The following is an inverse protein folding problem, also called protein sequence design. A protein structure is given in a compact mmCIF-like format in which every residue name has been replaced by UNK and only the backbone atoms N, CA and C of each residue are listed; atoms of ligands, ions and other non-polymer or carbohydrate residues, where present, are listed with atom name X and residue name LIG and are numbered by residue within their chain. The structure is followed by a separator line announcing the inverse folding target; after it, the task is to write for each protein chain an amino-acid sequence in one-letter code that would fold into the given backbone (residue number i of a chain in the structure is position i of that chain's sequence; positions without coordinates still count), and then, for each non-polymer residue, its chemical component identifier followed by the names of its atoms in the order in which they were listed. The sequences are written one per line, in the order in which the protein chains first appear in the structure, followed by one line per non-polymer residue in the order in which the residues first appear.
data_IF_250064555837
#
_entry.id   IF_250064555837
#
_cell.length_a   1.000
_cell.length_b   1.000
_cell.length_c   1.000
_cell.angle_alpha   90.00
_cell.angle_beta   90.00
_cell.angle_gamma   90.00
#
_symmetry.space_group_name_H-M   'P 1'
#
loop_
_entity.id
_entity.type
_entity.pdbx_description
1 polymer ?
#
# COMPACT_ATOMS: atom_id res chain seq x y z
N UNK A 1 -77.00 -22.98 16.83
CA UNK A 1 -75.87 -23.46 17.18
C UNK A 1 -75.03 -22.65 16.44
N UNK A 2 -74.38 -21.08 16.50
CA UNK A 2 -73.52 -20.93 15.66
C UNK A 2 -71.91 -21.34 16.12
N UNK A 3 -70.94 -21.97 15.48
CA UNK A 3 -69.77 -21.92 15.73
C UNK A 3 -69.11 -21.04 15.17
N UNK A 4 -68.12 -19.90 15.93
CA UNK A 4 -67.14 -18.97 15.22
C UNK A 4 -66.14 -19.56 15.20
N UNK A 5 -65.39 -19.13 14.00
CA UNK A 5 -63.94 -19.96 13.39
C UNK A 5 -63.41 -18.54 13.57
N UNK A 6 -62.64 -18.68 14.89
CA UNK A 6 -61.47 -17.38 14.56
C UNK A 6 -59.85 -18.01 14.43
N UNK A 7 -59.53 -17.76 12.89
CA UNK A 7 -58.57 -18.03 12.21
C UNK A 7 -56.92 -17.07 13.07
N UNK A 8 -55.95 -18.19 12.83
CA UNK A 8 -54.81 -16.92 13.68
C UNK A 8 -54.37 -16.28 12.77
N UNK A 9 -54.08 -14.92 13.39
CA UNK A 9 -53.56 -14.20 12.54
C UNK A 9 -51.81 -14.59 12.81
N UNK A 10 -51.32 -14.73 11.27
CA UNK A 10 -49.96 -14.88 11.21
C UNK A 10 -48.90 -13.93 11.56
N UNK A 11 -47.76 -14.14 12.78
CA UNK A 11 -46.71 -13.20 12.73
C UNK A 11 -45.82 -13.27 11.24
N UNK A 12 -46.15 -12.23 10.55
CA UNK A 12 -44.96 -12.10 9.75
C UNK A 12 -43.33 -11.25 10.61
N UNK A 13 -42.65 -12.04 10.61
CA UNK A 13 -41.34 -12.04 11.01
C UNK A 13 -40.68 -10.75 10.39
N UNK A 14 -40.36 -9.28 10.93
CA UNK A 14 -39.51 -8.38 10.64
C UNK A 14 -38.16 -8.73 10.48
N UNK A 15 -37.78 -9.04 9.05
CA UNK A 15 -36.46 -9.09 8.33
C UNK A 15 -35.78 -7.61 9.47
N UNK A 16 -35.19 -7.64 10.46
CA UNK A 16 -34.47 -6.45 10.62
C UNK A 16 -33.20 -6.41 10.08
N UNK A 17 -32.95 -5.76 8.61
CA UNK A 17 -31.54 -5.97 8.02
C UNK A 17 -30.63 -5.04 9.30
N UNK A 18 -29.65 -5.99 9.46
CA UNK A 18 -28.85 -5.49 10.21
C UNK A 18 -28.01 -4.31 9.50
N UNK A 19 -27.96 -2.92 10.14
CA UNK A 19 -27.17 -1.59 9.24
C UNK A 19 -25.57 -2.65 8.74
N UNK A 20 -25.75 -2.63 7.56
CA UNK A 20 -24.44 -2.49 7.23
C UNK A 20 -23.32 -2.17 7.36
N UNK A 21 -22.26 -2.45 8.21
CA UNK A 21 -21.25 -2.16 8.97
C UNK A 21 -20.40 -1.07 7.89
N UNK A 22 -20.34 -0.04 8.77
CA UNK A 22 -19.29 0.81 7.25
C UNK A 22 -17.89 0.44 7.53
N UNK A 23 -17.52 0.62 6.44
CA UNK A 23 -15.60 0.10 5.83
C UNK A 23 -15.30 1.44 5.67
N UNK A 24 -14.55 1.83 6.50
CA UNK A 24 -13.92 3.26 6.42
C UNK A 24 -12.60 2.98 5.89
N UNK A 25 -12.04 4.18 5.02
CA UNK A 25 -10.88 4.29 4.38
C UNK A 25 -10.33 5.28 5.23
N UNK A 26 -9.05 5.24 5.11
CA UNK A 26 -7.89 6.70 4.79
C UNK A 26 -7.41 6.98 3.83
N UNK A 27 -7.25 8.66 3.19
CA UNK A 27 -6.66 8.61 2.01
C UNK A 27 -6.26 9.62 2.21
N UNK A 28 -4.58 9.68 1.89
CA UNK A 28 -3.49 10.73 2.39
C UNK A 28 -3.47 11.66 0.68
N UNK A 29 -3.63 12.28 0.59
CA UNK A 29 -3.09 13.87 -0.26
C UNK A 29 -2.34 14.66 -0.38
N UNK A 30 -1.56 15.53 -1.40
CA UNK A 30 -0.72 16.40 -1.41
C UNK A 30 -1.22 17.68 -1.15
N UNK A 31 -2.73 17.98 -0.85
CA UNK A 31 -3.48 18.72 -0.26
C UNK A 31 -3.43 19.44 0.95
N UNK A 32 -2.40 17.80 1.89
CA UNK A 32 -1.74 18.29 3.21
C UNK A 32 -3.04 17.52 4.50
N UNK A 33 -4.78 16.89 3.37
CA UNK A 33 -5.48 16.47 4.30
C UNK A 33 -5.29 14.60 4.07
N UNK A 34 -5.64 14.11 5.16
CA UNK A 34 -5.96 12.98 5.33
C UNK A 34 -7.47 12.78 5.85
N UNK A 35 -8.11 12.30 4.35
CA UNK A 35 -9.72 12.19 4.30
C UNK A 35 -9.69 10.58 4.99
N UNK A 36 -11.15 10.91 5.91
CA UNK A 36 -11.29 9.90 6.11
C UNK A 36 -13.00 9.10 5.35
N UNK A 37 -12.89 8.22 4.44
CA UNK A 37 -13.70 7.69 3.72
C UNK A 37 -14.78 6.56 4.61
N UNK A 38 -16.13 7.16 4.00
CA UNK A 38 -16.93 5.85 4.80
C UNK A 38 -17.69 5.08 3.34
N UNK A 39 -16.91 3.92 2.93
CA UNK A 39 -17.56 2.96 2.09
C UNK A 39 -18.91 2.17 2.41
N UNK A 40 -20.48 2.10 1.67
CA UNK A 40 -21.59 1.29 2.25
C UNK A 40 -21.33 0.60 0.75
N UNK A 41 -21.57 -0.39 0.75
CA UNK A 41 -21.68 -1.49 -0.55
C UNK A 41 -23.30 -1.96 0.18
N UNK A 42 -23.92 -1.64 -1.45
CA UNK A 42 -25.11 -2.29 -1.68
C UNK A 42 -25.33 -3.60 -2.65
N UNK A 43 -25.41 -4.72 -1.58
CA UNK A 43 -25.01 -6.20 -2.17
C UNK A 43 -24.39 -6.23 -3.08
N UNK A 44 -25.72 -6.90 -4.23
CA UNK A 44 -24.24 -7.13 -5.53
C UNK A 44 -24.76 -6.47 -6.48
N UNK A 45 -25.28 -5.12 -6.45
CA UNK A 45 -25.25 -4.01 -7.72
C UNK A 45 -24.68 -2.53 -7.25
N UNK A 46 -22.69 -2.80 -7.45
CA UNK A 46 -22.25 -1.72 -8.11
C UNK A 46 -22.92 -0.61 -8.10
N UNK A 47 -24.30 0.05 -8.84
CA UNK A 47 -24.58 0.96 -8.69
C UNK A 47 -25.25 1.46 -7.69
N UNK A 48 -25.25 0.96 -6.87
CA UNK A 48 -25.53 1.71 -5.54
C UNK A 48 -24.73 2.06 -4.10
N UNK A 49 -24.14 1.27 -4.58
CA UNK A 49 -22.41 1.19 -3.81
C UNK A 49 -22.04 2.64 -3.60
N UNK A 50 -22.06 3.29 -2.63
CA UNK A 50 -21.37 4.46 -2.21
C UNK A 50 -19.97 4.63 -1.08
N UNK A 51 -18.93 5.70 -1.79
CA UNK A 51 -17.89 6.39 -1.23
C UNK A 51 -18.41 7.52 -0.90
N UNK A 52 -18.35 7.80 0.41
CA UNK A 52 -18.38 9.58 0.97
C UNK A 52 -17.09 9.97 1.62
N UNK A 53 -16.52 11.46 1.91
CA UNK A 53 -15.62 11.98 2.80
C UNK A 53 -16.60 11.93 3.91
N UNK A 54 -16.17 11.59 4.88
CA UNK A 54 -16.56 11.33 6.35
C UNK A 54 -16.10 12.44 7.53
N UNK A 55 -14.52 12.50 7.32
CA UNK A 55 -14.17 13.57 8.08
C UNK A 55 -13.21 13.78 7.05
N UNK A 56 -11.91 14.78 7.58
CA UNK A 56 -10.79 15.07 6.91
C UNK A 56 -9.17 15.99 7.96
N UNK A 57 -8.33 15.70 8.20
CA UNK A 57 -7.26 16.19 9.42
C UNK A 57 -6.33 16.41 8.50
N UNK A 58 -6.04 17.75 8.92
CA UNK A 58 -4.74 18.41 8.33
C UNK A 58 -3.24 18.30 9.01
N UNK A 59 -3.58 17.38 10.39
CA UNK A 59 -1.99 17.16 11.18
C UNK A 59 -1.14 16.96 10.39
N UNK A 60 -0.99 16.12 9.11
CA UNK A 60 0.07 15.47 8.32
C UNK A 60 0.62 16.54 7.38
N UNK A 61 -0.05 17.75 7.36
CA UNK A 61 0.00 18.78 6.08
C UNK A 61 1.70 19.04 6.33
N UNK A 62 2.28 19.42 5.67
CA UNK A 62 1.86 20.46 4.16
C UNK A 62 1.76 18.62 2.64
N UNK A 63 2.33 18.18 2.66
CA UNK A 63 3.00 16.99 1.88
C UNK A 63 2.76 15.90 2.36
N UNK A 64 1.41 14.93 3.05
CA UNK A 64 1.15 13.46 2.83
C UNK A 64 1.83 12.62 1.91
N UNK A 65 2.48 11.64 2.18
CA UNK A 65 2.81 10.44 1.00
C UNK A 65 2.52 9.40 1.18
N UNK A 66 2.64 9.30 3.39
CA UNK A 66 2.35 7.36 3.16
C UNK A 66 1.40 7.28 4.57
N UNK A 67 0.49 6.27 4.87
CA UNK A 67 -0.14 5.82 5.97
C UNK A 67 0.01 4.31 6.05
N UNK A 68 0.69 4.17 7.68
CA UNK A 68 1.12 3.06 8.48
C UNK A 68 -0.45 2.96 9.53
N UNK A 69 -1.11 1.66 9.14
CA UNK A 69 -2.07 2.05 10.51
C UNK A 69 -1.69 0.72 11.29
N UNK A 70 -1.39 0.97 12.81
CA UNK A 70 -1.62 0.02 14.04
C UNK A 70 -2.51 -0.27 14.14
N UNK A 71 -3.63 -0.76 13.95
CA UNK A 71 -4.98 -1.21 14.09
C UNK A 71 -4.66 -2.26 15.51
N UNK A 72 -4.19 -2.65 16.42
CA UNK A 72 -4.14 -3.25 17.32
C UNK A 72 -3.93 -2.14 18.03
N UNK A 73 -3.17 -1.05 17.98
CA UNK A 73 -3.11 0.19 18.63
C UNK A 73 -4.01 1.04 18.91
N UNK A 74 -5.06 1.37 17.66
CA UNK A 74 -5.56 2.57 17.19
C UNK A 74 -5.02 3.09 17.10
N UNK A 75 -3.86 3.64 16.01
CA UNK A 75 -3.03 4.13 15.78
C UNK A 75 -2.70 4.52 14.24
N UNK A 76 -2.90 5.43 13.61
CA UNK A 76 -2.45 5.67 12.56
C UNK A 76 -1.38 6.74 12.32
N UNK A 77 -0.08 6.10 11.69
CA UNK A 77 0.96 7.32 11.21
C UNK A 77 1.19 7.89 10.02
N UNK A 78 1.15 8.56 9.94
CA UNK A 78 1.39 9.54 8.40
C UNK A 78 2.89 10.23 8.30
N UNK A 79 3.41 10.09 7.10
CA UNK A 79 4.83 10.99 6.90
C UNK A 79 4.09 11.85 5.45
N UNK A 80 5.10 13.15 5.71
CA UNK A 80 4.73 14.31 5.08
C UNK A 80 6.32 14.36 4.33
N UNK A 81 6.24 14.50 3.31
CA UNK A 81 7.54 14.55 2.67
C UNK A 81 8.32 15.96 2.49
N UNK A 82 7.25 17.06 2.71
CA UNK A 82 8.04 18.21 3.16
C UNK A 82 8.37 19.20 1.91
N UNK A 83 7.90 18.93 0.89
CA UNK A 83 8.03 19.56 -0.88
C UNK A 83 8.01 20.67 -1.06
N UNK A 84 7.39 21.55 0.35
CA UNK A 84 7.22 23.35 0.33
C UNK A 84 7.64 23.44 1.79
N UNK A 85 8.58 22.74 2.00
CA UNK A 85 8.98 23.12 3.73
C UNK A 85 10.68 22.48 3.48
N UNK A 86 10.95 21.75 2.62
CA UNK A 86 11.97 21.05 2.95
C UNK A 86 12.60 20.06 4.21
N UNK A 87 11.78 20.03 5.16
CA UNK A 87 11.77 19.51 6.08
C UNK A 87 10.54 18.55 6.14
N UNK A 88 11.04 17.15 6.32
CA UNK A 88 10.01 15.85 6.40
C UNK A 88 9.12 16.32 7.68
N UNK A 89 8.29 15.26 8.24
CA UNK A 89 8.02 15.12 9.07
C UNK A 89 6.44 13.94 9.39
N UNK A 90 6.70 13.18 10.36
CA UNK A 90 5.43 12.15 11.19
C UNK A 90 4.66 13.00 11.95
N UNK A 91 3.63 11.99 11.92
CA UNK A 91 2.51 12.33 12.77
C UNK A 91 1.98 11.10 12.94
N UNK A 92 1.24 11.35 14.29
CA UNK A 92 0.31 10.08 14.82
C UNK A 92 -1.03 10.78 15.55
N UNK A 93 -1.64 9.83 14.72
CA UNK A 93 -3.25 9.96 15.42
C UNK A 93 -3.74 8.56 15.98
N UNK A 94 -4.68 9.25 16.66
CA UNK A 94 -5.64 7.95 17.55
C UNK A 94 -6.92 7.52 16.46
N UNK A 95 -7.13 6.48 16.14
CA UNK A 95 -7.99 6.37 15.25
C UNK A 95 -9.39 6.02 16.06
N UNK A 96 -10.63 6.26 15.54
CA UNK A 96 -12.10 5.82 16.24
C UNK A 96 -12.83 5.22 15.50
N UNK A 97 -13.80 4.90 16.12
CA UNK A 97 -14.84 4.10 15.20
C UNK A 97 -15.89 5.18 14.45
N UNK A 98 -15.73 6.44 14.80
CA UNK A 98 -16.76 7.23 13.89
C UNK A 98 -15.82 8.15 12.64
N UNK A 99 -14.22 7.52 13.01
CA UNK A 99 -13.23 8.00 11.52
C UNK A 99 -13.01 9.32 11.79
N UNK A 100 -12.74 9.71 13.28
CA UNK A 100 -12.26 11.32 13.31
C UNK A 100 -10.80 10.85 13.46
N UNK A 101 -9.70 11.67 12.90
CA UNK A 101 -8.54 11.18 13.79
C UNK A 101 -8.04 12.36 14.29
N UNK A 102 -7.81 12.08 15.85
CA UNK A 102 -6.97 12.83 16.64
C UNK A 102 -5.66 12.66 16.47
N UNK A 103 -4.79 13.68 16.39
CA UNK A 103 -3.65 14.05 16.10
C UNK A 103 -2.80 14.00 17.81
N UNK A 104 -1.92 12.87 17.87
CA UNK A 104 -1.40 12.44 19.06
C UNK A 104 0.45 13.38 19.16
N UNK A 105 0.69 13.35 18.12
CA UNK A 105 2.39 13.91 18.29
C UNK A 105 2.18 14.03 16.67
N UNK A 106 3.63 14.65 16.98
CA UNK A 106 4.04 15.06 15.27
C UNK A 106 5.42 15.58 15.68
N UNK A 107 6.62 14.97 15.03
CA UNK A 107 7.84 15.57 15.05
C UNK A 107 8.60 15.71 13.75
N UNK A 108 9.93 16.68 13.36
CA UNK A 108 10.46 16.63 12.30
C UNK A 108 10.86 15.05 11.99
N UNK A 109 11.64 15.09 10.48
CA UNK A 109 12.58 13.59 10.02
C UNK A 109 13.43 14.53 9.04
N UNK A 110 13.83 13.67 8.62
CA UNK A 110 15.10 14.02 7.26
C UNK A 110 13.74 14.34 6.48
N UNK A 111 14.25 14.86 5.40
CA UNK A 111 13.24 15.74 3.99
C UNK A 111 13.08 14.13 3.26
N UNK A 112 11.67 14.59 2.49
CA UNK A 112 10.79 13.33 2.17
C UNK A 112 10.71 11.92 2.22
N UNK A 113 10.10 11.72 3.93
CA UNK A 113 9.87 10.73 4.30
C UNK A 113 8.38 9.94 3.01
N UNK A 114 8.80 8.76 2.80
CA UNK A 114 7.79 8.25 1.77
C UNK A 114 7.24 7.04 2.18
N UNK A 115 7.71 6.26 3.48
CA UNK A 115 7.03 5.01 3.73
C UNK A 115 7.37 5.06 5.28
N UNK A 116 6.63 4.32 6.16
CA UNK A 116 6.60 4.31 7.25
C UNK A 116 6.39 2.45 7.99
N UNK A 117 6.67 1.94 8.39
CA UNK A 117 6.27 0.78 9.13
C UNK A 117 6.34 0.52 10.80
N UNK A 118 5.53 0.01 11.70
CA UNK A 118 6.03 -0.60 12.38
C UNK A 118 6.45 -1.46 13.09
N UNK A 119 7.75 -1.81 13.84
CA UNK A 119 8.14 -3.39 14.02
C UNK A 119 8.38 -3.11 15.79
N UNK A 120 9.24 -3.90 16.28
CA UNK A 120 9.20 -4.70 17.22
C UNK A 120 8.47 -5.33 17.95
N UNK A 121 8.66 -6.31 18.82
CA UNK A 121 7.59 -7.49 19.38
C UNK A 121 6.81 -6.79 20.38
N UNK A 122 6.42 -5.67 20.61
CA UNK A 122 4.91 -4.95 20.94
C UNK A 122 4.42 -3.62 19.93
N UNK A 123 5.47 -3.79 18.81
CA UNK A 123 4.85 -2.22 18.01
C UNK A 123 5.65 -0.79 18.71
N UNK A 124 6.44 -1.12 18.82
CA UNK A 124 7.45 0.01 19.89
C UNK A 124 8.46 0.93 19.23
N UNK A 125 8.46 0.31 18.11
CA UNK A 125 9.46 0.91 17.48
C UNK A 125 8.61 1.29 15.57
N UNK A 126 9.00 2.55 15.34
CA UNK A 126 8.54 3.23 13.75
C UNK A 126 9.82 3.32 12.97
N UNK A 127 10.26 2.92 11.80
CA UNK A 127 10.65 2.91 10.75
C UNK A 127 10.13 3.62 9.44
N UNK A 128 11.36 4.40 8.73
CA UNK A 128 10.77 5.38 8.05
C UNK A 128 11.58 5.78 6.98
N UNK A 129 11.08 5.43 5.86
CA UNK A 129 12.00 5.72 4.57
C UNK A 129 12.40 7.03 3.95
N UNK A 130 13.24 7.61 3.66
CA UNK A 130 13.17 9.29 3.38
C UNK A 130 14.15 9.04 2.04
N UNK A 131 13.07 9.01 0.81
CA UNK A 131 13.57 9.00 -0.28
C UNK A 131 14.56 10.33 -0.77
N UNK A 132 13.99 11.22 -0.52
CA UNK A 132 14.93 12.46 -0.83
C UNK A 132 16.13 12.90 0.04
N UNK A 133 16.23 12.29 1.20
CA UNK A 133 17.15 12.39 2.21
C UNK A 133 17.93 11.49 2.16
N UNK A 134 18.06 10.52 1.54
CA UNK A 134 18.78 9.38 1.47
C UNK A 134 19.07 8.51 2.10
N UNK A 135 18.01 8.02 3.17
CA UNK A 135 18.12 8.26 4.63
C UNK A 135 16.89 6.88 5.39
N UNK A 136 17.35 6.13 6.33
CA UNK A 136 16.40 5.51 7.31
C UNK A 136 16.36 6.21 8.71
N UNK A 137 15.19 6.54 9.03
CA UNK A 137 15.47 6.81 10.57
C UNK A 137 14.28 5.99 11.19
N UNK A 138 14.75 5.38 12.63
CA UNK A 138 13.30 5.08 13.30
C UNK A 138 13.40 5.73 14.37
N UNK A 139 12.04 5.67 15.19
CA UNK A 139 11.78 5.99 16.27
C UNK A 139 10.61 5.26 17.59
N UNK A 140 11.03 5.76 19.07
CA UNK A 140 10.37 4.64 19.89
C UNK A 140 9.08 5.58 19.99
N UNK A 141 7.84 5.28 19.46
CA UNK A 141 6.85 5.18 19.57
C UNK A 141 5.71 4.21 20.79
N UNK A 142 6.69 3.61 21.60
CA UNK A 142 6.23 3.02 23.44
C UNK A 142 5.31 4.28 23.99
N UNK A 143 5.32 5.34 23.87
CA UNK A 143 4.26 6.47 24.20
C UNK A 143 3.67 7.37 23.14
N UNK A 144 2.20 6.74 23.10
CA UNK A 144 1.51 7.52 22.36
C UNK A 144 1.44 8.86 21.93
N UNK A 145 2.01 9.97 22.96
CA UNK A 145 1.61 11.27 23.05
C UNK A 145 3.20 11.62 22.58
N UNK A 146 3.75 10.80 22.45
CA UNK A 146 5.83 10.78 21.40
C UNK A 146 6.03 10.09 20.54
N UNK A 147 6.67 10.84 19.63
CA UNK A 147 7.07 10.53 18.54
C UNK A 147 8.97 10.39 18.21
N UNK A 148 9.52 9.61 19.60
CA UNK A 148 10.96 9.82 19.91
C UNK A 148 11.89 9.57 18.94
N UNK A 149 12.85 10.17 18.04
CA UNK A 149 13.82 9.77 17.36
C UNK A 149 14.77 8.72 18.23
N UNK A 150 15.12 7.61 17.69
CA UNK A 150 16.54 6.64 18.00
C UNK A 150 17.70 7.08 17.28
N UNK A 151 17.59 6.96 16.25
CA UNK A 151 18.73 6.49 15.45
C UNK A 151 18.17 7.54 13.69
N UNK A 152 18.65 7.52 13.28
CA UNK A 152 19.01 7.75 11.32
C UNK A 152 20.32 7.55 11.22
N UNK A 153 20.12 6.68 9.64
CA UNK A 153 21.44 6.21 9.11
C UNK A 153 21.32 6.99 7.49
N UNK A 154 22.13 7.89 7.12
CA UNK A 154 21.82 8.24 5.40
C UNK A 154 22.83 7.93 4.73
N UNK A 155 22.97 7.62 3.66
CA UNK A 155 23.45 6.44 2.27
C UNK A 155 23.83 7.19 1.54
N UNK A 156 25.47 6.68 0.91
CA UNK A 156 26.20 7.82 -0.02
C UNK A 156 26.38 7.18 -1.17
N UNK A 157 26.55 7.12 -2.31
CA UNK A 157 26.94 6.88 -3.33
C UNK A 157 28.08 7.49 -4.05
N UNK A 158 29.19 6.63 -4.78
CA UNK A 158 30.63 7.08 -5.21
C UNK A 158 29.98 7.90 -6.48
N UNK A 159 29.27 7.30 -7.43
CA UNK A 159 28.62 8.10 -8.86
C UNK A 159 26.78 7.47 -8.55
N UNK A 160 26.45 8.05 -9.37
CA UNK A 160 25.02 7.86 -10.27
C UNK A 160 24.76 6.76 -10.54
N UNK A 161 23.71 5.91 -10.48
CA UNK A 161 23.62 4.55 -11.32
C UNK A 161 23.36 4.76 -12.62
N UNK A 162 23.06 3.61 -13.03
CA UNK A 162 22.54 3.55 -14.50
C UNK A 162 21.45 4.56 -14.86
N UNK A 163 21.07 5.01 -14.40
CA UNK A 163 19.58 6.35 -14.87
C UNK A 163 20.13 7.44 -13.93
N UNK A 164 20.86 8.09 -14.22
CA UNK A 164 21.39 9.32 -13.73
C UNK A 164 20.36 10.12 -13.30
N UNK A 165 19.12 10.14 -13.73
CA UNK A 165 18.03 11.03 -13.44
C UNK A 165 17.50 10.72 -12.67
N UNK A 166 17.26 9.17 -12.07
CA UNK A 166 16.15 9.00 -10.97
C UNK A 166 17.22 8.08 -10.18
N UNK A 167 18.38 8.07 -10.11
CA UNK A 167 19.39 7.29 -9.38
C UNK A 167 20.91 8.20 -8.70
N UNK A 168 20.52 9.49 -9.08
CA UNK A 168 22.02 10.36 -8.56
C UNK A 168 22.06 10.29 -7.74
N UNK A 169 21.38 9.57 -6.29
CA UNK A 169 21.77 9.22 -5.02
C UNK A 169 21.08 8.45 -4.42
N UNK A 170 21.31 7.87 -3.45
CA UNK A 170 20.38 6.51 -2.61
C UNK A 170 19.17 7.08 -2.43
N UNK A 171 17.65 6.67 -2.66
CA UNK A 171 16.55 6.38 -2.87
C UNK A 171 15.92 5.87 -1.87
N UNK A 172 16.01 5.49 -0.51
CA UNK A 172 15.29 4.54 0.24
C UNK A 172 13.88 5.19 -0.05
N UNK A 173 13.10 3.93 -0.60
CA UNK A 173 11.60 4.47 -1.14
C UNK A 173 10.67 3.84 0.31
N UNK A 174 11.01 2.44 0.70
CA UNK A 174 10.06 1.43 1.56
C UNK A 174 10.81 1.30 2.91
N UNK A 175 9.90 1.43 3.82
CA UNK A 175 10.44 0.28 4.79
C UNK A 175 9.58 -1.28 4.99
N UNK A 176 9.82 -2.22 5.37
CA UNK A 176 9.09 -3.05 5.13
C UNK A 176 9.66 -4.19 6.19
N UNK A 177 8.43 -5.06 7.02
CA UNK A 177 8.86 -5.84 7.96
C UNK A 177 8.75 -7.08 7.94
N UNK A 178 9.82 -7.80 8.03
CA UNK A 178 9.59 -9.34 7.41
C UNK A 178 8.51 -9.82 8.12
N UNK A 179 7.96 -11.76 7.79
CA UNK A 179 7.46 -12.31 8.26
C UNK A 179 7.22 -12.58 9.82
N UNK A 180 8.47 -12.50 10.19
CA UNK A 180 9.10 -13.69 11.76
C UNK A 180 9.42 -11.92 12.24
N UNK A 181 9.67 -10.49 11.97
CA UNK A 181 9.40 -9.39 12.89
C UNK A 181 11.04 -9.00 13.18
N UNK A 182 12.15 -10.24 12.48
CA UNK A 182 13.27 -10.38 12.80
C UNK A 182 13.84 -8.85 11.99
N UNK A 183 13.50 -8.53 10.99
CA UNK A 183 13.62 -7.71 9.73
C UNK A 183 13.51 -6.84 9.35
N UNK A 184 13.68 -5.38 9.33
CA UNK A 184 13.27 -4.40 8.21
C UNK A 184 14.01 -4.27 6.79
N UNK A 185 13.53 -4.50 6.07
CA UNK A 185 14.49 -4.17 4.49
C UNK A 185 13.50 -3.31 3.79
N UNK A 186 14.50 -2.14 3.06
CA UNK A 186 14.24 -1.26 2.74
C UNK A 186 14.72 -1.29 1.37
N UNK A 187 13.85 -1.25 0.34
CA UNK A 187 14.27 -0.88 -1.33
C UNK A 187 14.90 0.74 -1.83
N UNK A 188 16.26 0.54 -2.19
CA UNK A 188 16.83 1.78 -2.01
C UNK A 188 16.77 1.93 -3.94
N UNK A 189 15.62 2.88 -4.32
CA UNK A 189 15.43 2.56 -5.80
C UNK A 189 17.05 3.79 -6.43
N UNK A 190 17.59 4.23 -5.47
CA UNK A 190 18.78 5.10 -6.46
C UNK A 190 20.26 4.24 -6.43
N UNK A 191 19.50 2.85 -5.23
CA UNK A 191 21.42 2.56 -5.13
C UNK A 191 21.36 1.29 -6.00
N UNK A 192 19.83 0.40 -6.36
CA UNK A 192 19.73 -0.66 -6.66
C UNK A 192 20.26 -1.83 -5.78
N UNK A 193 19.61 -1.28 -4.55
CA UNK A 193 19.74 -2.76 -2.81
C UNK A 193 18.87 -2.66 -2.39
N UNK A 194 18.66 -3.93 -1.49
CA UNK A 194 17.29 -3.99 -0.91
C UNK A 194 18.46 -3.57 0.33
N UNK A 195 18.42 -2.75 1.46
CA UNK A 195 19.26 -2.50 2.82
C UNK A 195 18.45 -3.68 3.48
N UNK A 196 18.78 -4.07 4.46
CA UNK A 196 18.61 -4.58 5.41
C UNK A 196 19.20 -4.45 6.43
N UNK A 197 18.14 -4.37 7.89
CA UNK A 197 18.47 -4.15 9.40
C UNK A 197 17.72 -5.11 10.08
N UNK A 198 18.70 -5.26 11.25
CA UNK A 198 17.99 -6.55 11.84
C UNK A 198 17.86 -6.04 12.73
N UNK A 199 16.38 -6.06 13.69
CA UNK A 199 15.90 -5.46 14.95
C UNK A 199 16.05 -6.43 16.04
N UNK A 200 17.00 -5.04 17.08
CA UNK A 200 17.45 -5.31 18.15
C UNK A 200 16.40 -4.83 19.09
N UNK A 201 16.24 -5.62 19.81
CA UNK A 201 15.20 -5.05 20.93
C UNK A 201 13.69 -4.69 20.67
N UNK A 202 13.38 -3.71 21.05
CA UNK A 202 12.04 -3.30 21.18
C UNK A 202 12.09 -1.98 20.18
N UNK A 203 12.90 -1.54 19.75
CA UNK A 203 12.95 0.00 19.05
C UNK A 203 14.36 0.15 18.87
N UNK A 204 14.97 -0.54 18.25
CA UNK A 204 16.68 -0.13 17.61
C UNK A 204 16.56 -1.14 15.88
N UNK A 205 17.20 -1.14 15.12
CA UNK A 205 17.44 -1.56 14.14
C UNK A 205 19.13 -1.56 13.88
N UNK A 206 19.74 -2.46 13.64
CA UNK A 206 20.91 -2.67 12.89
C UNK A 206 21.28 -3.27 11.46
N UNK A 207 22.06 -2.47 11.27
CA UNK A 207 22.34 -2.70 9.82
C UNK A 207 23.54 -3.90 9.04
N UNK A 208 22.92 -4.89 8.42
CA UNK A 208 23.44 -5.87 8.21
C UNK A 208 23.50 -6.36 6.86
N UNK A 209 24.04 -7.30 6.21
CA UNK A 209 24.13 -7.57 4.32
C UNK A 209 22.72 -7.09 3.65
N UNK A 210 22.83 -6.34 2.79
CA UNK A 210 22.10 -6.01 1.74
C UNK A 210 21.75 -7.10 0.71
N UNK A 211 20.36 -6.95 -0.14
CA UNK A 211 20.48 -7.57 -1.91
C UNK A 211 20.94 -6.54 -2.32
N UNK A 212 21.47 -6.97 -3.66
CA UNK A 212 21.91 -6.20 -4.80
C UNK A 212 20.86 -6.79 -5.72
N UNK A 213 20.04 -5.33 -6.17
CA UNK A 213 19.66 -5.82 -7.21
C UNK A 213 20.38 -5.57 -8.77
N UNK A 214 19.68 -5.96 -9.67
CA UNK A 214 19.91 -6.18 -10.81
C UNK A 214 20.11 -4.21 -11.32
N UNK A 215 20.99 -3.78 -11.77
CA UNK A 215 22.09 -2.40 -12.18
C UNK A 215 20.50 -1.67 -13.03
N UNK A 216 20.51 -0.36 -12.48
CA UNK A 216 19.30 0.32 -13.27
C UNK A 216 17.60 -0.13 -13.00
N UNK A 217 18.11 -1.12 -12.52
CA UNK A 217 16.46 -1.91 -11.90
C UNK A 217 15.46 -0.86 -10.93
N UNK A 218 16.10 0.34 -10.42
CA UNK A 218 15.46 1.04 -9.24
C UNK A 218 14.44 0.25 -8.15
N UNK A 219 14.96 -0.45 -7.31
CA UNK A 219 14.21 -1.10 -5.95
C UNK A 219 13.12 -0.13 -5.83
N UNK A 220 11.77 -0.67 -5.45
CA UNK A 220 11.17 0.35 -5.08
C UNK A 220 10.20 -0.58 -3.70
N UNK A 221 9.11 -1.58 -3.85
CA UNK A 221 8.37 -1.66 -2.72
C UNK A 221 8.84 -3.29 -2.82
N UNK A 222 8.64 -4.44 -1.61
CA UNK A 222 8.43 -5.16 -1.41
C UNK A 222 7.77 -6.16 -0.82
N UNK A 223 7.37 -7.42 -0.77
CA UNK A 223 6.26 -8.21 -0.61
C UNK A 223 6.89 -9.24 0.17
N UNK A 224 6.15 -10.37 1.05
CA UNK A 224 7.03 -11.50 1.35
C UNK A 224 5.68 -12.57 1.29
N UNK A 225 6.28 -13.72 0.58
CA UNK A 225 5.15 -14.89 0.92
C UNK A 225 5.95 -16.09 1.91
N UNK A 226 4.93 -16.48 2.93
CA UNK A 226 5.55 -17.52 3.55
C UNK A 226 4.62 -18.98 2.85
N UNK A 227 5.09 -19.82 2.48
CA UNK A 227 4.52 -20.89 1.54
C UNK A 227 3.84 -21.93 3.21
N UNK A 228 2.66 -22.96 2.67
CA UNK A 228 2.54 -23.67 3.62
C UNK A 228 3.14 -24.51 4.30
N UNK A 229 4.44 -24.93 2.72
CA UNK A 229 5.47 -26.03 3.32
C UNK A 229 6.74 -25.13 4.14
N UNK A 230 6.79 -23.65 4.12
CA UNK A 230 7.84 -23.28 4.92
C UNK A 230 8.74 -22.27 4.59
N UNK A 231 8.76 -22.40 2.86
CA UNK A 231 9.49 -21.38 2.83
C UNK A 231 9.16 -20.10 2.75
N UNK A 232 10.20 -18.84 2.52
CA UNK A 232 9.67 -17.53 2.01
C UNK A 232 10.49 -17.31 1.46
N UNK A 233 9.28 -16.48 0.55
CA UNK A 233 9.79 -15.67 -0.70
C UNK A 233 9.74 -14.09 -0.47
N UNK A 234 10.89 -13.80 -1.05
CA UNK A 234 10.69 -12.22 -1.21
C UNK A 234 10.35 -11.94 -2.82
N UNK A 235 8.82 -10.93 -2.97
CA UNK A 235 9.11 -10.64 -4.64
C UNK A 235 9.02 -8.92 -4.46
N UNK A 236 10.24 -8.76 -4.99
CA UNK A 236 10.92 -7.11 -4.67
C UNK A 236 9.93 -6.56 -6.60
N UNK A 237 9.39 -5.70 -6.26
CA UNK A 237 9.08 -4.65 -7.59
C UNK A 237 10.16 -3.64 -7.83
N UNK A 238 10.68 -3.49 -8.99
CA UNK A 238 11.14 -2.13 -9.66
C UNK A 238 10.36 -1.58 -10.19
N UNK A 239 11.11 0.17 -10.22
CA UNK A 239 10.14 1.05 -10.73
C UNK A 239 10.86 1.29 -11.95
N UNK A 240 12.07 1.33 -12.12
CA UNK A 240 12.44 1.79 -13.30
C UNK A 240 12.73 0.76 -14.67
N UNK A 241 12.65 -0.35 -14.09
CA UNK A 241 13.15 -1.83 -15.28
C UNK A 241 11.23 -2.22 -15.23
N UNK A 242 10.18 -1.79 -14.92
CA UNK A 242 8.78 -2.67 -14.59
C UNK A 242 8.91 -4.18 -14.61
N UNK A 243 9.71 -4.29 -13.77
CA UNK A 243 9.89 -5.95 -13.30
C UNK A 243 9.23 -6.20 -11.63
N UNK A 244 9.15 -7.66 -11.52
CA UNK A 244 9.05 -8.65 -10.48
C UNK A 244 9.86 -9.46 -10.51
N UNK A 245 10.45 -9.00 -9.25
CA UNK A 245 11.72 -10.45 -9.44
C UNK A 245 11.93 -10.88 -7.76
N UNK A 246 11.66 -12.06 -7.47
CA UNK A 246 11.49 -12.58 -7.01
C UNK A 246 12.96 -14.16 -6.44
N UNK A 247 12.92 -13.55 -5.39
CA UNK A 247 14.06 -14.49 -3.98
C UNK A 247 13.91 -15.60 -3.50
N UNK A 248 13.97 -16.27 -3.13
CA UNK A 248 14.26 -17.62 -1.71
C UNK A 248 14.81 -16.63 -0.89
N UNK A 249 14.25 -16.76 0.38
CA UNK A 249 14.75 -16.48 1.69
C UNK A 249 15.61 -17.36 2.30
N UNK A 250 16.52 -17.42 3.25
CA UNK A 250 17.02 -17.92 3.74
C UNK A 250 17.39 -17.02 5.40
N UNK A 251 16.83 -17.55 6.39
CA UNK A 251 17.09 -16.82 7.64
C UNK A 251 18.28 -17.63 8.39
N UNK A 252 19.52 -17.01 8.52
CA UNK A 252 20.76 -17.26 9.03
C UNK A 252 21.09 -17.35 10.51
N UNK A 253 21.47 -18.10 10.93
CA UNK A 253 22.13 -18.20 12.25
C UNK A 253 22.79 -16.78 13.15
N UNK A 254 23.10 -16.10 12.16
CA UNK A 254 24.52 -15.62 12.49
C UNK A 254 24.00 -13.95 11.90
N UNK A 255 22.29 -14.12 12.07
CA UNK A 255 20.91 -12.55 12.05
C UNK A 255 21.19 -11.80 11.07
N UNK A 256 21.18 -12.89 9.61
CA UNK A 256 21.44 -12.23 8.50
C UNK A 256 20.87 -12.93 7.39
N UNK A 257 20.24 -12.39 6.47
CA UNK A 257 18.90 -13.27 5.32
C UNK A 257 20.20 -13.51 4.03
N UNK A 258 19.85 -14.23 3.75
CA UNK A 258 20.32 -14.78 2.39
C UNK A 258 19.51 -15.02 1.11
N UNK A 259 19.40 -14.50 0.23
CA UNK A 259 18.98 -14.35 -1.18
C UNK A 259 19.26 -15.12 -2.02
N UNK A 260 17.95 -16.07 -2.69
CA UNK A 260 18.60 -16.47 -4.41
C UNK A 260 17.26 -16.03 -4.87
N UNK A 261 17.62 -15.88 -6.16
CA UNK A 261 17.10 -15.14 -7.21
C UNK A 261 16.31 -15.97 -7.95
N UNK A 262 14.95 -16.56 -7.88
CA UNK A 262 14.17 -17.68 -8.47
C UNK A 262 13.45 -17.52 -9.42
N UNK A 263 13.21 -16.22 -9.94
CA UNK A 263 12.42 -15.69 -10.82
C UNK A 263 12.77 -14.08 -11.10
N UNK A 264 12.47 -14.00 -12.48
CA UNK A 264 12.31 -12.23 -12.64
C UNK A 264 11.63 -11.84 -13.78
N UNK A 265 10.54 -11.02 -14.15
CA UNK A 265 10.14 -10.71 -15.24
C UNK A 265 9.55 -9.50 -15.18
N UNK A 266 8.68 -9.16 -15.95
CA UNK A 266 8.04 -7.90 -16.91
C UNK A 266 7.04 -7.50 -15.28
N UNK A 267 6.23 -6.87 -15.24
CA UNK A 267 4.82 -6.52 -14.79
C UNK A 267 3.90 -6.32 -15.74
N UNK A 268 4.15 -6.69 -17.00
CA UNK A 268 3.39 -6.55 -17.86
C UNK A 268 3.08 -8.11 -18.40
N UNK A 269 3.69 -9.34 -18.15
CA UNK A 269 3.54 -10.38 -18.11
C UNK A 269 4.86 -11.07 -19.30
N UNK A 270 5.17 -12.50 -19.33
CA UNK A 270 6.29 -12.68 -20.23
C UNK A 270 5.89 -12.68 -21.34
N UNK A 271 7.02 -12.06 -21.77
CA UNK A 271 7.60 -11.91 -23.46
C UNK A 271 6.86 -10.16 -23.39
N UNK A 272 6.23 -9.59 -22.39
CA UNK A 272 5.19 -7.75 -22.72
C UNK A 272 6.57 -7.76 -22.25
N UNK A 273 6.90 -6.03 -22.90
CA UNK A 273 7.59 -5.14 -22.81
C UNK A 273 6.76 -3.59 -21.71
N UNK A 274 6.94 -2.97 -20.62
CA UNK A 274 6.57 -2.00 -20.12
C UNK A 274 6.14 -0.54 -21.63
N UNK A 275 4.98 -0.23 -21.63
CA UNK A 275 4.84 1.12 -22.71
C UNK A 275 5.77 2.24 -21.73
N UNK A 276 6.29 3.23 -23.14
CA UNK A 276 7.30 4.04 -23.03
C UNK A 276 6.59 5.03 -22.14
N UNK A 277 7.99 5.23 -20.69
CA UNK A 277 7.06 6.29 -19.78
C UNK A 277 6.36 5.94 -18.41
N UNK A 278 6.33 4.19 -18.58
CA UNK A 278 5.57 3.42 -17.29
C UNK A 278 6.47 3.51 -16.40
N UNK A 279 6.00 3.40 -15.11
CA UNK A 279 6.79 3.09 -14.32
C UNK A 279 6.06 1.90 -13.22
N UNK A 280 6.16 0.73 -12.47
CA UNK A 280 5.80 0.50 -11.97
C UNK A 280 5.86 0.85 -10.54
N UNK A 281 4.52 0.51 -9.42
CA UNK A 281 4.52 0.91 -7.97
C UNK A 281 4.47 0.48 -7.00
N UNK A 282 2.81 0.29 -7.05
CA UNK A 282 2.66 -1.02 -5.42
C UNK A 282 2.72 -2.60 -5.83
N UNK A 283 2.97 -3.16 -4.71
CA UNK A 283 2.93 -4.31 -4.99
C UNK A 283 1.67 -5.05 -3.80
N UNK A 284 0.90 -6.00 -3.94
CA UNK A 284 0.76 -6.83 -2.50
C UNK A 284 0.13 -8.12 -3.13
N UNK A 285 0.09 -9.50 -2.32
CA UNK A 285 0.17 -10.48 -2.40
C UNK A 285 -1.02 -10.72 -1.43
N UNK A 286 -2.01 -11.96 -2.11
CA UNK A 286 -3.50 -12.40 -1.49
C UNK A 286 -2.96 -12.94 0.08
N UNK A 287 -4.07 -13.27 0.96
CA UNK A 287 -3.16 -13.35 2.26
C UNK A 287 -3.42 -15.13 2.00
N UNK A 288 -3.51 -15.93 0.82
CA UNK A 288 -3.66 -17.42 0.81
C UNK A 288 -2.52 -17.95 -0.05
N UNK A 289 -1.93 -16.29 -0.57
CA UNK A 289 -0.58 -16.47 -1.40
C UNK A 289 -0.99 -16.83 -2.70
N UNK A 290 -1.81 -17.09 -3.15
CA UNK A 290 -1.78 -17.73 -4.94
C UNK A 290 -1.66 -16.50 -5.54
N UNK A 291 -2.02 -15.35 -5.29
CA UNK A 291 -1.96 -14.07 -6.17
C UNK A 291 -1.38 -13.17 -6.06
N UNK A 292 -0.61 -12.33 -6.75
CA UNK A 292 0.20 -10.87 -6.77
C UNK A 292 -0.16 -10.12 -7.64
N UNK A 293 -0.77 -9.06 -7.15
CA UNK A 293 -1.20 -7.53 -7.79
C UNK A 293 0.38 -6.50 -8.00
N UNK A 294 0.42 -5.76 -9.16
CA UNK A 294 1.01 -4.88 -9.18
C UNK A 294 0.27 -3.29 -9.95
N UNK A 295 0.57 -2.10 -9.24
CA UNK A 295 0.11 -1.47 -10.02
C UNK A 295 0.94 -0.71 -11.05
N UNK A 296 0.89 0.29 -12.37
CA UNK A 296 1.95 0.61 -13.04
C UNK A 296 1.17 1.99 -13.44
N UNK A 297 1.74 3.04 -13.49
CA UNK A 297 1.71 4.35 -13.88
C UNK A 297 2.38 4.44 -15.19
N UNK A 298 1.14 5.56 -15.53
CA UNK A 298 1.67 6.32 -17.06
C UNK A 298 1.57 5.24 -18.33
N UNK A 299 0.87 4.32 -18.16
CA UNK A 299 0.90 3.56 -18.92
C UNK A 299 -0.55 3.61 -19.65
N UNK A 300 -1.69 4.58 -19.41
CA UNK A 300 -2.58 4.61 -20.24
C UNK A 300 -3.56 3.30 -21.11
N UNK A 301 -3.26 2.02 -20.16
CA UNK A 301 -3.64 1.05 -21.29
C UNK A 301 -4.82 0.62 -21.75
N UNK A 302 -5.61 1.65 -20.81
CA UNK A 302 -7.18 1.85 -20.65
C UNK A 302 -7.57 2.61 -21.43
N UNK A 303 -9.04 2.88 -21.49
CA UNK A 303 -9.72 4.15 -21.97
C UNK A 303 -11.44 2.98 -21.01
N UNK A 304 -12.05 4.39 -20.18
CA UNK A 304 -13.42 3.77 -19.29
C UNK A 304 -14.20 5.00 -19.36
N UNK A 305 -15.11 4.63 -19.29
CA UNK A 305 -15.99 5.57 -18.86
C UNK A 305 -15.97 6.78 -17.53
N UNK A 306 -16.05 8.10 -18.22
CA UNK A 306 -15.88 8.96 -16.97
C UNK A 306 -16.79 8.80 -15.87
N UNK A 307 -16.23 8.54 -14.75
CA UNK A 307 -17.25 8.54 -13.54
C UNK A 307 -17.83 9.87 -13.15
N UNK A 308 -16.99 10.92 -13.55
CA UNK A 308 -17.92 12.13 -13.40
C UNK A 308 -18.69 12.35 -14.06
N UNK A 309 -19.28 11.94 -14.98
CA UNK A 309 -20.10 11.68 -15.88
C UNK A 309 -20.37 10.91 -16.61
N UNK A 310 -21.26 9.79 -15.80
CA UNK A 310 -22.02 8.92 -16.19
C UNK A 310 -23.15 8.75 -16.88
N UNK A 311 -22.83 8.11 -18.06
CA UNK A 311 -23.82 8.00 -18.95
C UNK A 311 -24.28 9.05 -19.97
N UNK A 312 -23.00 10.09 -20.06
CA UNK A 312 -22.52 10.80 -21.14
C UNK A 312 -21.80 10.44 -22.33
N UNK A 313 -21.33 9.16 -22.44
CA UNK A 313 -20.42 8.34 -22.82
C UNK A 313 -19.02 8.88 -23.31
N UNK A 314 -18.89 10.18 -22.20
CA UNK A 314 -17.02 10.47 -21.80
C UNK A 314 -16.23 9.64 -21.83
N UNK A 315 -14.89 9.09 -22.22
CA UNK A 315 -13.89 8.47 -21.66
C UNK A 315 -12.90 9.08 -21.14
N UNK A 316 -12.15 8.16 -20.44
CA UNK A 316 -10.99 8.92 -19.85
C UNK A 316 -9.71 7.45 -20.15
N UNK A 317 -8.47 8.17 -19.90
CA UNK A 317 -7.42 7.27 -19.88
C UNK A 317 -7.48 6.97 -19.01
N UNK A 318 -7.10 5.17 -18.38
CA UNK A 318 -6.79 4.18 -16.98
C UNK A 318 -5.80 4.09 -16.91
N UNK A 319 -4.34 3.59 -16.09
CA UNK A 319 -3.64 3.21 -16.41
C UNK A 319 -3.97 1.95 -15.46
N UNK A 320 -2.98 0.51 -14.99
CA UNK A 320 -3.11 -1.06 -15.16
C UNK A 320 -2.95 -1.21 -13.34
N UNK A 321 -3.87 -2.13 -13.07
CA UNK A 321 -3.23 -3.05 -12.24
C UNK A 321 -3.19 -4.24 -12.54
N UNK A 322 -1.71 -4.84 -12.44
CA UNK A 322 -2.17 -6.32 -13.14
C UNK A 322 -1.73 -7.19 -12.24
N UNK A 323 -2.50 -8.27 -11.90
CA UNK A 323 -2.71 -9.71 -11.32
C UNK A 323 -1.69 -10.83 -11.96
N UNK A 324 -0.95 -11.46 -11.32
CA UNK A 324 -0.48 -12.80 -11.49
C UNK A 324 -0.90 -14.25 -10.28
N UNK A 325 -0.90 -15.22 -11.00
CA UNK A 325 -0.66 -16.45 -10.02
C UNK A 325 0.89 -16.26 -9.92
N UNK A 326 0.93 -16.98 -8.63
CA UNK A 326 2.20 -17.34 -7.73
C UNK A 326 2.18 -18.77 -8.11
N UNK A 327 3.39 -19.47 -8.31
CA UNK A 327 3.38 -20.42 -8.32
C UNK A 327 4.75 -20.80 -6.74
N UNK A 328 4.14 -21.40 -5.79
CA UNK A 328 4.21 -21.25 -4.17
C UNK A 328 5.61 -22.30 -4.59
N UNK A 329 5.62 -22.89 -5.64
CA UNK A 329 6.97 -24.18 -5.44
C UNK A 329 8.10 -23.69 -5.71
N UNK A 330 8.34 -22.86 -6.61
CA UNK A 330 9.07 -21.92 -7.50
C UNK A 330 9.41 -21.11 -7.23
N UNK A 331 8.02 -19.94 -6.59
CA UNK A 331 8.24 -18.54 -6.75
C UNK A 331 7.96 -17.75 -7.81
N UNK A 332 7.64 -18.63 -8.80
CA UNK A 332 7.52 -17.90 -10.40
C UNK A 332 6.16 -17.06 -10.69
N UNK A 333 6.26 -16.40 -11.44
CA UNK A 333 4.29 -15.43 -11.45
C UNK A 333 4.12 -16.06 -13.03
N UNK A 334 2.83 -15.79 -13.10
CA UNK A 334 2.14 -16.07 -14.73
C UNK A 334 1.25 -14.82 -14.61
N UNK A 335 1.05 -14.27 -15.77
CA UNK A 335 -0.32 -13.14 -15.75
C UNK A 335 -1.08 -13.62 -15.44
N UNK A 336 -2.42 -13.37 -14.70
CA UNK A 336 -3.80 -13.38 -14.81
C UNK A 336 -4.62 -12.66 -15.67
N UNK A 337 -4.74 -11.32 -14.82
CA UNK A 337 -5.42 -10.15 -15.83
C UNK A 337 -4.53 -8.95 -15.88
N UNK A 338 -4.96 -8.21 -16.98
CA UNK A 338 -4.65 -6.78 -16.89
C UNK A 338 -5.79 -6.02 -16.61
N UNK A 339 -6.42 -5.17 -15.77
CA UNK A 339 -7.07 -4.23 -15.32
C UNK A 339 -7.30 -3.13 -15.15
N UNK A 340 -8.37 -1.71 -15.62
CA UNK A 340 -7.78 -0.83 -15.46
C UNK A 340 -8.18 -0.48 -14.18
N UNK A 341 -7.01 0.57 -13.37
CA UNK A 341 -7.23 0.80 -12.68
C UNK A 341 -7.98 1.94 -11.69
N UNK A 342 -9.00 2.45 -12.74
CA UNK A 342 -10.10 3.49 -12.69
C UNK A 342 -9.97 4.76 -12.92
N UNK A 343 -8.46 5.00 -13.40
CA UNK A 343 -7.91 6.31 -13.69
C UNK A 343 -6.28 6.65 -13.90
N UNK A 344 -5.57 7.62 -13.67
CA UNK A 344 -4.01 7.97 -13.84
C UNK A 344 -3.56 7.76 -12.67
N UNK A 345 -2.13 7.32 -12.53
CA UNK A 345 -1.00 6.97 -11.77
C UNK A 345 -1.62 6.80 -10.20
N UNK A 346 -2.27 5.63 -10.62
CA UNK A 346 -2.57 4.86 -9.28
C UNK A 346 -0.74 4.25 -8.61
N UNK A 347 -0.82 5.39 -7.78
CA UNK A 347 0.70 5.42 -7.02
C UNK A 347 0.35 4.15 -5.78
N UNK A 348 -1.11 3.81 -5.45
CA UNK A 348 -0.76 2.91 -4.23
C UNK A 348 -1.83 2.53 -4.28
N UNK A 349 -2.24 1.06 -3.61
CA UNK A 349 -3.54 0.41 -3.64
C UNK A 349 -3.43 -0.36 -2.28
N UNK A 350 -4.52 -0.49 -1.52
CA UNK A 350 -4.70 -1.39 -0.83
C UNK A 350 -5.81 -2.29 -0.84
N UNK A 351 -5.84 -4.15 -0.35
CA UNK A 351 -6.98 -4.50 -0.40
C UNK A 351 -7.50 -4.87 1.15
N UNK A 352 -8.95 -5.17 1.16
CA UNK A 352 -9.64 -5.07 2.22
C UNK A 352 -9.42 -6.92 2.92
N UNK A 353 -9.37 -7.02 4.38
CA UNK A 353 -9.26 -8.09 4.78
C UNK A 353 -9.59 -9.27 4.47
N UNK A 354 -10.92 -9.03 4.61
CA UNK A 354 -11.29 -10.47 3.27
C UNK A 354 -11.02 -10.80 1.86
N UNK A 355 -10.10 -9.74 1.33
CA UNK A 355 -9.20 -9.49 -0.51
C UNK A 355 -10.46 -9.61 -1.13
N UNK A 356 -11.79 -9.10 -0.93
CA UNK A 356 -12.67 -9.00 -1.78
C UNK A 356 -12.98 -7.57 -2.20
N UNK A 357 -12.20 -6.47 -1.74
CA UNK A 357 -12.32 -5.52 -2.38
C UNK A 357 -10.48 -4.78 -2.75
N UNK A 358 -10.42 -3.96 -3.43
CA UNK A 358 -9.26 -3.32 -3.83
C UNK A 358 -9.69 -1.65 -3.91
N UNK A 359 -9.12 -0.84 -2.80
CA UNK A 359 -8.99 0.59 -2.98
C UNK A 359 -7.91 1.37 -3.96
N UNK A 360 -7.82 2.03 -4.76
CA UNK A 360 -6.96 2.95 -5.27
C UNK A 360 -6.84 3.77 -5.21
N UNK A 361 -5.84 4.65 -4.83
CA UNK A 361 -5.61 5.72 -4.69
C UNK A 361 -5.22 6.30 -6.10
N UNK A 362 -5.70 7.47 -7.07
CA UNK A 362 -5.38 7.54 -8.17
C UNK A 362 -4.89 9.29 -8.06
N UNK A 363 -3.35 9.21 -8.12
CA UNK A 363 -2.49 11.22 -8.16
C UNK A 363 -3.27 11.75 -8.59
N UNK A 364 -3.22 11.47 -10.26
CA UNK A 364 -3.31 12.42 -11.12
C UNK A 364 -5.06 13.02 -11.47
N UNK A 365 -5.81 11.87 -10.64
CA UNK A 365 -7.37 12.51 -10.81
C UNK A 365 -7.77 13.11 -9.66
N UNK A 366 -7.51 13.25 -8.78
CA UNK A 366 -7.47 13.47 -7.24
C UNK A 366 -8.58 12.68 -6.50
N UNK A 367 -8.13 11.19 -6.76
CA UNK A 367 -9.37 10.02 -6.30
C UNK A 367 -9.39 8.65 -5.88
N UNK A 368 -10.13 8.21 -5.42
CA UNK A 368 -10.10 7.07 -4.79
C UNK A 368 -11.20 6.26 -5.55
N UNK A 369 -10.86 5.35 -5.59
CA UNK A 369 -12.01 3.92 -6.18
C UNK A 369 -11.96 3.13 -5.76
N UNK A 370 -12.73 1.91 -5.44
CA UNK A 370 -13.11 0.95 -5.11
C UNK A 370 -13.46 -0.31 -6.00
N UNK A 371 -12.38 -0.95 -6.48
CA UNK A 371 -12.99 -2.26 -7.27
C UNK A 371 -13.19 -3.42 -6.58
N UNK A 372 -14.31 -4.17 -7.20
CA UNK A 372 -14.75 -5.48 -6.68
C UNK A 372 -13.33 -6.48 -7.04
N UNK A 373 -13.01 -7.62 -6.13
CA UNK A 373 -12.36 -8.69 -6.29
C UNK A 373 -12.79 -10.38 -6.04
N UNK A 374 -12.47 -11.18 -7.15
CA UNK A 374 -12.93 -12.17 -6.68
C UNK A 374 -11.86 -13.03 -5.81
N UNK A 375 -12.01 -13.74 -4.42
CA UNK A 375 -10.57 -14.13 -3.88
C UNK A 375 -9.92 -14.99 -4.11
N UNK A 376 -11.25 -16.05 -5.11
CA UNK A 376 -10.84 -17.29 -5.28
C UNK A 376 -10.27 -17.30 -6.62
N UNK A 377 -10.43 -16.70 -7.49
CA UNK A 377 -9.75 -16.57 -8.99
C UNK A 377 -8.50 -15.19 -8.83
N UNK A 378 -8.33 -14.94 -7.92
CA UNK A 378 -7.67 -13.74 -7.91
C UNK A 378 -8.38 -12.10 -8.96
N UNK A 379 -9.51 -12.53 -9.94
CA UNK A 379 -9.62 -11.31 -10.76
C UNK A 379 -10.18 -10.04 -10.13
N UNK A 380 -9.88 -9.58 -10.77
CA UNK A 380 -10.45 -7.67 -10.31
C UNK A 380 -11.78 -7.74 -11.52
N UNK A 381 -13.00 -7.31 -10.47
CA UNK A 381 -14.35 -6.99 -11.13
C UNK A 381 -14.78 -6.02 -11.83
N UNK A 382 -15.75 -5.38 -11.30
CA UNK A 382 -16.03 -4.32 -11.41
C UNK A 382 -15.73 -3.06 -10.83
N UNK A 383 -15.49 -1.71 -10.99
CA UNK A 383 -15.24 -0.34 -10.26
C UNK A 383 -16.92 -0.15 -9.43
N UNK A 384 -16.83 -0.33 -8.68
CA UNK A 384 -17.71 -0.43 -7.30
C UNK A 384 -18.67 1.35 -7.24
N UNK A 385 -17.35 2.01 -6.88
CA UNK A 385 -17.57 3.30 -6.61
C UNK A 385 -16.68 3.88 -6.67
N UNK A 386 -16.65 5.66 -6.42
CA UNK A 386 -15.49 6.38 -6.40
C UNK A 386 -15.75 7.35 -5.32
N UNK A 387 -14.77 8.46 -5.19
CA UNK A 387 -14.77 9.56 -4.31
C UNK A 387 -13.83 10.69 -5.03
N UNK A 388 -13.91 11.80 -4.47
CA UNK A 388 -12.98 13.01 -5.31
C UNK A 388 -12.23 12.92 -4.02
N UNK A 389 -11.45 13.51 -3.86
CA UNK A 389 -10.37 14.07 -2.48
C UNK A 389 -9.26 14.99 -2.93
N UNK A 390 -9.64 16.30 -1.74
CA UNK A 390 -9.03 17.38 -2.69
C UNK A 390 -7.22 17.00 -2.76
N UNK A 391 -6.39 16.99 -4.01
CA UNK A 391 -5.22 17.28 -4.30
C UNK A 391 -4.84 15.52 -4.82
N UNK A 392 -3.57 15.41 -4.98
CA UNK A 392 -3.03 14.06 -5.71
C UNK A 392 -2.84 13.18 -4.49
N UNK A 393 -3.98 12.09 -4.52
CA UNK A 393 -3.85 11.07 -3.75
C UNK A 393 -2.47 10.40 -3.93
N UNK A 394 -1.95 10.20 -2.63
CA UNK A 394 -0.80 9.99 -2.50
C UNK A 394 -0.84 7.54 -2.01
N UNK A 395 -1.80 7.97 -0.80
CA UNK A 395 -2.14 6.78 -0.24
C UNK A 395 -3.58 6.42 0.00
N UNK A 396 -4.10 5.42 0.05
CA UNK A 396 -5.57 5.07 0.37
C UNK A 396 -5.55 3.51 1.38
N UNK A 397 -5.78 3.64 2.85
CA UNK A 397 -5.85 2.20 3.49
C UNK A 397 -7.04 1.89 3.71
N UNK A 398 -7.79 0.67 4.04
CA UNK A 398 -8.79 0.47 5.02
C UNK A 398 -8.00 0.25 6.36
N UNK A 399 -9.48 0.49 7.40
CA UNK A 399 -9.13 1.09 8.62
C UNK A 399 -9.57 -0.54 9.03
N UNK A 400 -8.62 -1.81 9.21
CA UNK A 400 -9.20 -2.95 9.36
C UNK A 400 -7.87 -3.65 10.03
#
# INVERSE_FOLDING_TARGET
MLRDLFAPAGLVPLLLSSPAAATLLYASSYSGAVTTLNLTLSGTNATQSTLQSLSSSNGCAPSPSWLQLDKANARLFCTDEGLTTNVGTVSSFKTGADGVLEQLAKTETISSPVSAVVFGGKGQGLAIAQYGGSSVSWFDISNPAALTPVKSETFNMSAPGPNPSRQDAPHPHEVFLDPKGQFVLVPDLGADLVRVFAVDGANNLVAVDSLVAAPGSGPRHVEFLVTPEGKTYLYLISELANTVTTYDVAYRENKTLGFTEVFSGSTYGAGASAPAGASAAEIWISSDGKFLTVSSRNDSAFSISNPDTPGEGAQIPSDSLNTFTIDAKTGGLTLLQKFPAGGRIPRQFSVSKAGDLVAVGLQSDSRVVVISRDAASGKLGEILTSAKVDGEVTAVIFDE
#
